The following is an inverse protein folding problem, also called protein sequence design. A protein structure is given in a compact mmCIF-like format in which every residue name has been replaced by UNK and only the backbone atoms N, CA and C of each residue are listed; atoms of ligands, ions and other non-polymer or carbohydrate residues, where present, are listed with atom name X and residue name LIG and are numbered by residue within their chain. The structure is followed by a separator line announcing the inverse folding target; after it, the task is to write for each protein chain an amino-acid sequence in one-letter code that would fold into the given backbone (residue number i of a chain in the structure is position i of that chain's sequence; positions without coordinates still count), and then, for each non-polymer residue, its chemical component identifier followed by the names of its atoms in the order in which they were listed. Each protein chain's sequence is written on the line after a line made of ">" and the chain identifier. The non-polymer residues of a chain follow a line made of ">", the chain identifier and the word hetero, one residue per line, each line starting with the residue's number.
data_IF_143152836316
#
_entry.id   IF_143152836316
#
_cell.length_a   1.000
_cell.length_b   1.000
_cell.length_c   1.000
_cell.angle_alpha   90.00
_cell.angle_beta   90.00
_cell.angle_gamma   90.00
#
_symmetry.space_group_name_H-M   'P 1'
#
loop_
_entity.id
_entity.type
_entity.pdbx_description
1 polymer ?
#
# COMPACT_ATOMS: atom_id res chain seq x y z
N UNK A 1 19.13 -0.82 -94.24
CA UNK A 1 18.38 -0.59 -93.55
C UNK A 1 17.75 -0.59 -91.96
N UNK A 2 18.47 0.50 -91.48
CA UNK A 2 18.45 0.06 -90.23
C UNK A 2 17.43 0.30 -89.14
N UNK A 3 17.17 0.04 -88.82
CA UNK A 3 15.92 0.20 -87.45
C UNK A 3 16.62 0.14 -85.76
N UNK A 4 16.41 1.69 -85.38
CA UNK A 4 17.00 1.96 -83.77
C UNK A 4 15.78 1.58 -83.25
N UNK A 5 16.04 0.71 -82.16
CA UNK A 5 15.37 0.52 -80.74
C UNK A 5 15.94 1.80 -79.98
N UNK A 6 14.27 1.98 -79.44
CA UNK A 6 14.85 2.63 -78.29
C UNK A 6 14.28 2.33 -77.04
N UNK A 7 15.50 2.11 -76.16
CA UNK A 7 15.43 1.27 -74.63
C UNK A 7 14.52 2.65 -74.05
N UNK A 8 13.63 2.74 -73.12
CA UNK A 8 12.75 3.42 -72.55
C UNK A 8 12.77 2.66 -71.35
N UNK A 9 14.18 3.31 -70.44
CA UNK A 9 14.22 2.93 -68.62
C UNK A 9 13.66 3.98 -67.87
N UNK A 10 12.31 2.79 -67.47
CA UNK A 10 11.35 3.66 -66.40
C UNK A 10 11.86 3.24 -65.24
N UNK A 11 12.16 4.27 -64.54
CA UNK A 11 12.43 4.79 -63.19
C UNK A 11 11.12 4.49 -62.10
N UNK A 12 11.14 3.72 -61.48
CA UNK A 12 9.90 3.14 -60.32
C UNK A 12 10.38 4.39 -59.38
N UNK A 13 10.04 5.03 -58.70
CA UNK A 13 10.31 5.57 -57.15
C UNK A 13 9.29 4.93 -56.57
N UNK A 14 9.97 4.17 -55.52
CA UNK A 14 9.02 3.45 -54.68
C UNK A 14 8.87 5.12 -53.60
N UNK A 15 7.76 5.83 -53.26
CA UNK A 15 7.58 6.66 -52.48
C UNK A 15 7.59 5.52 -51.04
N UNK A 16 8.33 5.57 -50.18
CA UNK A 16 8.13 5.21 -48.67
C UNK A 16 7.12 6.08 -48.05
N UNK A 17 5.89 6.01 -47.76
CA UNK A 17 5.12 6.79 -47.09
C UNK A 17 5.36 5.97 -45.63
N UNK A 18 6.07 6.85 -44.59
CA UNK A 18 6.12 6.46 -43.10
C UNK A 18 4.78 6.35 -42.65
N UNK A 19 3.94 5.75 -42.55
CA UNK A 19 2.71 5.71 -41.30
C UNK A 19 3.50 6.22 -40.37
N UNK A 20 2.94 7.53 -40.14
CA UNK A 20 3.58 7.93 -38.60
C UNK A 20 2.26 7.54 -38.06
N UNK A 21 2.10 6.32 -37.31
CA UNK A 21 0.89 6.21 -36.40
C UNK A 21 0.77 7.55 -35.45
N UNK A 22 -0.30 8.02 -35.46
CA UNK A 22 -0.72 9.21 -35.11
C UNK A 22 -0.90 8.93 -33.46
N UNK A 23 -0.14 9.05 -32.65
CA UNK A 23 -0.17 8.08 -30.67
C UNK A 23 -1.67 9.00 -30.30
N UNK A 24 -2.46 8.20 -30.58
CA UNK A 24 -4.09 8.79 -30.15
C UNK A 24 -4.13 8.97 -28.82
N UNK A 25 -4.42 10.57 -28.00
CA UNK A 25 -4.42 10.62 -27.09
C UNK A 25 -5.19 9.49 -26.21
N UNK A 26 -4.65 9.40 -25.40
CA UNK A 26 -5.34 8.72 -24.44
C UNK A 26 -6.05 8.96 -23.07
N UNK A 27 -7.52 8.95 -23.07
CA UNK A 27 -7.98 9.64 -22.35
C UNK A 27 -8.21 8.64 -20.70
N UNK A 28 -7.78 8.24 -20.11
CA UNK A 28 -7.84 7.32 -18.69
C UNK A 28 -8.56 8.14 -17.35
N UNK A 29 -9.32 7.51 -17.01
CA UNK A 29 -10.08 7.43 -16.06
C UNK A 29 -8.81 6.81 -14.72
N UNK A 30 -8.85 8.02 -14.25
CA UNK A 30 -8.11 7.45 -12.52
C UNK A 30 -9.48 7.81 -11.43
N UNK A 31 -9.71 6.69 -10.61
CA UNK A 31 -10.28 6.93 -9.51
C UNK A 31 -9.93 6.38 -7.88
N UNK A 32 -10.48 7.05 -7.05
CA UNK A 32 -10.19 6.57 -5.80
C UNK A 32 -11.16 6.35 -5.13
N UNK A 33 -11.35 5.44 -3.94
CA UNK A 33 -12.44 5.66 -2.48
C UNK A 33 -12.21 6.36 -1.75
N UNK A 34 -10.82 7.46 -1.78
CA UNK A 34 -10.19 8.11 -0.63
C UNK A 34 -10.20 9.75 -0.87
N UNK A 35 -11.08 10.69 0.19
CA UNK A 35 -10.87 11.76 0.00
C UNK A 35 -9.52 12.58 -0.23
N UNK A 36 -9.69 13.78 -1.26
CA UNK A 36 -8.29 14.36 -1.30
C UNK A 36 -7.56 14.88 -0.04
N UNK A 37 -7.56 14.94 1.04
CA UNK A 37 -6.43 15.35 2.42
C UNK A 37 -6.26 13.75 2.63
N UNK A 38 -6.47 12.66 1.74
CA UNK A 38 -5.84 11.77 2.62
C UNK A 38 -4.44 11.54 1.61
N UNK A 39 -3.24 10.98 2.21
CA UNK A 39 -1.95 11.46 1.45
C UNK A 39 -1.60 10.89 0.02
N UNK A 40 -2.15 9.56 -0.29
CA UNK A 40 -2.74 8.98 -1.23
C UNK A 40 -2.98 8.99 -2.30
N UNK A 41 -3.98 10.55 -1.81
CA UNK A 41 -4.52 11.28 -3.14
C UNK A 41 -3.54 12.79 -3.05
N UNK A 42 -3.80 13.52 -2.36
CA UNK A 42 -2.61 14.43 -2.00
C UNK A 42 -1.72 14.82 -2.22
N UNK A 43 -0.78 13.56 -2.14
CA UNK A 43 0.79 13.32 -2.66
C UNK A 43 1.19 12.17 -3.41
N UNK A 44 0.25 11.73 -3.94
CA UNK A 44 0.36 10.61 -4.74
C UNK A 44 -1.05 10.46 -5.57
N UNK A 45 -1.67 10.39 -5.89
CA UNK A 45 -2.56 10.14 -6.97
C UNK A 45 -2.47 11.41 -7.77
N UNK A 46 -3.04 12.57 -7.34
CA UNK A 46 -2.42 13.68 -7.99
C UNK A 46 -1.23 14.30 -8.54
N UNK A 47 -0.28 14.01 -7.59
CA UNK A 47 1.08 14.21 -8.37
C UNK A 47 1.43 13.06 -9.49
N UNK A 48 1.24 12.19 -9.68
CA UNK A 48 1.71 11.12 -10.40
C UNK A 48 0.72 11.44 -11.64
N UNK A 49 -0.35 11.63 -11.79
CA UNK A 49 -1.27 12.10 -12.90
C UNK A 49 -0.78 13.24 -13.68
N UNK A 50 -0.30 14.21 -12.51
CA UNK A 50 -0.11 15.89 -13.22
C UNK A 50 1.22 15.13 -13.61
N UNK A 51 2.40 14.30 -13.28
CA UNK A 51 4.12 14.37 -13.76
C UNK A 51 3.71 13.22 -15.10
N UNK A 52 2.63 12.24 -15.68
CA UNK A 52 2.38 11.56 -16.37
C UNK A 52 1.83 12.70 -17.50
N UNK A 53 1.03 13.66 -17.21
CA UNK A 53 0.57 14.76 -18.33
C UNK A 53 1.26 15.13 -18.96
N UNK A 54 2.12 15.89 -17.46
CA UNK A 54 3.92 16.85 -17.81
C UNK A 54 4.50 15.84 -19.27
N UNK A 55 5.15 14.80 -18.73
CA UNK A 55 6.21 13.71 -19.51
C UNK A 55 5.45 13.31 -21.03
N UNK A 56 4.08 12.70 -20.60
CA UNK A 56 3.59 12.12 -21.89
C UNK A 56 2.06 12.78 -22.01
N UNK A 57 2.18 14.11 -23.08
CA UNK A 57 1.23 15.44 -23.17
C UNK A 57 0.06 14.47 -23.90
N UNK A 58 0.29 13.69 -24.92
CA UNK A 58 -0.69 12.72 -25.11
C UNK A 58 -2.09 11.66 -23.72
N UNK A 59 -1.24 11.70 -22.88
CA UNK A 59 -2.18 11.25 -22.06
C UNK A 59 -2.54 12.00 -21.12
N UNK A 60 -3.92 11.66 -20.78
CA UNK A 60 -4.87 12.71 -20.02
C UNK A 60 -5.44 11.79 -19.04
N UNK A 61 -5.51 12.53 -17.91
CA UNK A 61 -6.46 11.99 -16.55
C UNK A 61 -8.29 12.53 -16.26
N UNK A 62 -8.86 11.87 -16.26
CA UNK A 62 -10.29 12.27 -15.84
C UNK A 62 -10.13 11.55 -14.23
N UNK A 63 -10.72 12.60 -13.23
CA UNK A 63 -9.63 12.06 -11.76
C UNK A 63 -11.15 11.80 -11.22
N UNK A 64 -11.85 11.15 -10.34
CA UNK A 64 -12.95 10.64 -9.47
C UNK A 64 -12.13 10.49 -8.06
N UNK A 65 -12.60 11.26 -7.07
CA UNK A 65 -12.61 10.87 -5.72
C UNK A 65 -13.46 10.76 -4.47
N UNK A 66 -13.46 9.87 -3.55
CA UNK A 66 -13.64 9.90 -2.53
C UNK A 66 -15.06 8.69 -2.92
N UNK A 67 -14.93 8.07 -3.31
CA UNK A 67 -16.04 6.64 -4.00
C UNK A 67 -16.65 7.51 -5.13
N UNK A 68 -16.75 8.86 -5.46
CA UNK A 68 -17.86 9.13 -6.99
C UNK A 68 -18.08 8.04 -7.80
N UNK A 69 -17.01 7.60 -8.38
CA UNK A 69 -17.04 6.49 -9.45
C UNK A 69 -16.93 4.95 -8.81
N UNK A 70 -16.12 4.89 -8.16
CA UNK A 70 -15.29 2.99 -7.43
C UNK A 70 -15.21 3.48 -5.97
N UNK A 71 -15.98 2.77 -5.39
CA UNK A 71 -15.74 2.82 -3.85
C UNK A 71 -14.28 1.67 -3.34
N UNK A 72 -14.38 1.71 -2.13
CA UNK A 72 -13.25 1.03 -1.60
C UNK A 72 -13.72 -0.71 -1.76
N UNK A 73 -12.53 -1.41 -2.16
CA UNK A 73 -12.88 -2.79 -2.09
C UNK A 73 -13.25 -2.78 -3.39
N UNK A 74 -13.42 -2.18 -4.50
CA UNK A 74 -13.85 -1.95 -6.26
C UNK A 74 -13.18 -2.02 -7.04
N UNK A 75 -11.86 -1.81 -6.76
CA UNK A 75 -11.41 -1.44 -7.34
C UNK A 75 -10.87 -2.28 -8.54
N UNK A 76 -10.47 -3.35 -8.02
CA UNK A 76 -9.70 -4.54 -8.85
C UNK A 76 -11.26 -4.58 -9.99
N UNK A 77 -12.54 -4.72 -9.67
CA UNK A 77 -13.63 -5.50 -10.73
C UNK A 77 -13.49 -4.00 -11.56
N UNK A 78 -13.24 -2.96 -11.00
CA UNK A 78 -13.87 -1.81 -11.88
C UNK A 78 -12.35 -1.68 -13.25
N UNK A 79 -11.30 -1.80 -12.53
CA UNK A 79 -9.80 -1.85 -13.49
C UNK A 79 -10.22 -3.27 -14.44
N UNK A 80 -10.80 -4.36 -14.08
CA UNK A 80 -10.96 -5.45 -15.18
C UNK A 80 -12.12 -5.44 -15.68
N UNK A 81 -13.38 -4.43 -15.34
CA UNK A 81 -13.97 -4.32 -16.45
C UNK A 81 -14.07 -2.99 -17.22
N UNK A 82 -13.33 -2.43 -17.31
CA UNK A 82 -12.48 -1.30 -17.78
C UNK A 82 -13.36 -0.07 -17.22
N UNK A 83 -14.30 0.04 -16.58
CA UNK A 83 -14.59 1.14 -15.90
C UNK A 83 -14.01 2.39 -15.78
N UNK A 84 -12.69 1.73 -15.25
CA UNK A 84 -11.47 2.78 -14.70
C UNK A 84 -10.00 2.27 -15.15
N UNK A 85 -8.88 2.99 -15.60
CA UNK A 85 -7.61 2.18 -16.15
C UNK A 85 -6.99 2.68 -15.42
N UNK A 86 -7.26 3.21 -14.10
CA UNK A 86 -5.54 3.24 -12.68
C UNK A 86 -6.91 3.73 -11.76
N UNK A 87 -6.55 2.86 -10.71
CA UNK A 87 -6.76 3.04 -9.45
C UNK A 87 -6.02 3.50 -8.40
N UNK A 88 -6.45 4.59 -7.68
CA UNK A 88 -4.55 5.19 -7.02
C UNK A 88 -5.69 5.69 -5.26
N UNK A 89 -5.53 4.61 -4.84
CA UNK A 89 -4.88 3.38 -4.19
C UNK A 89 -5.70 2.52 -4.98
N UNK A 90 -5.39 0.90 -5.24
CA UNK A 90 -6.03 -0.04 -4.99
C UNK A 90 -5.84 -0.92 -3.44
N UNK A 91 -6.81 -0.69 -2.61
CA UNK A 91 -6.67 -1.41 -1.54
C UNK A 91 -6.98 -2.66 -1.00
N UNK A 92 -5.65 -3.85 -1.67
CA UNK A 92 -5.74 -5.16 -1.39
C UNK A 92 -6.14 -5.70 -0.76
N UNK A 93 -6.25 -5.34 0.63
CA UNK A 93 -6.93 -5.64 2.15
C UNK A 93 -8.52 -5.60 2.23
N UNK A 94 -8.88 -4.92 1.45
CA UNK A 94 -10.70 -5.02 1.53
C UNK A 94 -11.09 -5.52 0.02
N UNK A 95 -10.29 -6.47 -0.63
CA UNK A 95 -10.39 -7.25 -1.86
C UNK A 95 -10.45 -8.89 -1.28
N UNK A 96 -11.20 -8.87 -0.38
CA UNK A 96 -11.27 -10.24 0.59
C UNK A 96 -10.85 -11.55 -0.71
N UNK A 97 -10.01 -12.48 -0.18
CA UNK A 97 -9.64 -13.28 -0.72
C UNK A 97 -8.86 -13.25 -2.29
N UNK A 98 -8.57 -11.97 -3.10
CA UNK A 98 -7.86 -11.39 -3.93
C UNK A 98 -6.82 -11.32 -4.24
N UNK A 99 -5.66 -11.24 -3.06
CA UNK A 99 -4.39 -10.45 -2.83
C UNK A 99 -4.38 -11.18 -0.72
N UNK A 100 -4.29 -12.33 -1.28
CA UNK A 100 -3.71 -13.11 0.23
C UNK A 100 -1.93 -12.97 0.68
N UNK A 101 -1.66 -12.37 -0.09
CA UNK A 101 -0.12 -11.81 0.36
C UNK A 101 0.24 -10.42 0.54
N UNK A 102 -0.55 -9.86 0.09
CA UNK A 102 -0.60 -8.12 0.01
C UNK A 102 -0.22 -7.56 1.74
N UNK A 103 -0.75 -8.31 2.40
CA UNK A 103 -0.90 -7.61 3.82
C UNK A 103 0.60 -7.61 4.61
N UNK A 104 1.80 -8.48 4.10
CA UNK A 104 2.65 -8.90 4.48
C UNK A 104 3.75 -7.50 5.03
N UNK A 105 3.58 -6.62 4.16
CA UNK A 105 4.05 -5.28 4.91
C UNK A 105 3.49 -4.71 6.29
N UNK A 106 2.21 -5.49 6.48
CA UNK A 106 1.30 -4.89 8.04
C UNK A 106 1.97 -6.26 9.11
N UNK A 107 3.30 -7.02 8.57
CA UNK A 107 3.75 -7.63 9.54
C UNK A 107 4.78 -6.51 10.47
N UNK A 108 4.91 -7.18 11.93
CA UNK A 108 5.55 -6.02 12.52
C UNK A 108 6.96 -5.95 12.52
N UNK A 109 7.50 -4.73 12.36
CA UNK A 109 9.06 -4.74 12.35
C UNK A 109 9.92 -3.76 13.23
N UNK A 110 10.72 -3.47 13.14
CA UNK A 110 11.27 -2.79 14.16
C UNK A 110 12.47 -1.56 13.51
N UNK A 111 12.38 -0.30 14.17
CA UNK A 111 13.35 0.71 13.06
C UNK A 111 13.04 0.41 11.84
N UNK A 112 11.66 0.67 11.40
CA UNK A 112 11.31 0.98 9.86
C UNK A 112 10.66 2.20 9.75
N UNK A 113 10.33 2.64 8.37
CA UNK A 113 9.92 3.83 7.79
C UNK A 113 9.40 3.67 6.94
N UNK A 114 8.49 4.60 6.56
CA UNK A 114 7.57 4.85 5.13
C UNK A 114 8.49 3.88 4.01
N UNK A 115 9.68 5.24 3.71
CA UNK A 115 10.52 5.31 2.87
C UNK A 115 11.30 3.64 2.61
N UNK A 116 11.88 2.88 3.84
CA UNK A 116 12.32 1.83 3.91
C UNK A 116 11.68 0.40 3.32
N UNK A 117 10.02 0.95 4.00
CA UNK A 117 9.12 -0.35 4.05
C UNK A 117 8.42 -0.13 2.25
N UNK A 118 8.41 0.93 1.61
CA UNK A 118 7.86 1.42 0.66
C UNK A 118 9.64 0.70 -0.60
N UNK A 119 10.66 0.64 -0.33
CA UNK A 119 11.48 0.13 -1.42
C UNK A 119 11.94 -1.27 -0.96
N UNK A 120 11.26 -1.84 0.41
CA UNK A 120 10.97 -3.05 0.50
C UNK A 120 10.09 -3.89 -0.61
N UNK A 121 8.97 -3.47 0.11
CA UNK A 121 8.03 -3.41 -1.16
C UNK A 121 8.16 -3.75 -2.43
N UNK A 122 8.41 -2.64 -2.91
CA UNK A 122 8.77 -1.86 -4.21
C UNK A 122 9.92 -3.69 -4.56
N UNK A 123 11.43 -3.81 -3.69
CA UNK A 123 12.05 -5.23 -4.36
C UNK A 123 11.28 -6.45 -3.86
N UNK A 124 10.38 -6.43 -3.44
CA UNK A 124 9.21 -7.77 -3.04
C UNK A 124 8.64 -7.76 -5.04
N UNK A 125 8.00 -6.44 -5.13
CA UNK A 125 7.32 -6.86 -6.94
C UNK A 125 8.49 -7.04 -7.74
N UNK A 126 9.21 -6.78 -8.00
CA UNK A 126 11.02 -6.65 -8.49
C UNK A 126 11.01 -8.06 -8.90
N UNK A 127 11.03 -8.82 -7.54
CA UNK A 127 11.64 -10.08 -6.84
C UNK A 127 11.64 -11.12 -8.41
N UNK A 128 12.50 -11.83 -8.26
CA UNK A 128 12.83 -12.73 -9.34
C UNK A 128 12.57 -13.73 -8.51
N UNK A 129 12.80 -14.40 -7.36
CA UNK A 129 12.78 -15.08 -6.54
C UNK A 129 11.27 -15.64 -6.13
N UNK A 130 11.56 -17.32 -6.90
CA UNK A 130 10.15 -17.84 -7.01
C UNK A 130 9.36 -18.18 -5.52
N UNK A 131 8.30 -17.77 -5.24
CA UNK A 131 7.62 -18.22 -3.94
C UNK A 131 6.82 -19.15 -3.90
N UNK A 132 6.66 -19.78 -5.23
CA UNK A 132 5.58 -20.89 -4.80
C UNK A 132 5.28 -21.39 -6.53
N UNK A 133 5.48 -22.29 -6.87
CA UNK A 133 5.45 -23.41 -8.41
C UNK A 133 5.60 -22.45 -9.45
N UNK A 134 7.12 -22.19 -9.33
CA UNK A 134 7.78 -21.15 -10.25
C UNK A 134 7.43 -19.80 -10.14
N UNK A 135 6.34 -19.54 -9.38
CA UNK A 135 5.79 -18.32 -9.50
C UNK A 135 6.48 -17.07 -8.37
N UNK A 136 6.92 -15.90 -8.89
CA UNK A 136 7.22 -14.99 -8.06
C UNK A 136 6.36 -14.30 -7.23
N UNK A 137 6.63 -13.54 -6.44
CA UNK A 137 5.44 -12.71 -5.87
C UNK A 137 4.60 -11.88 -6.37
N UNK A 138 4.67 -10.78 -7.56
CA UNK A 138 4.34 -10.72 -8.58
C UNK A 138 3.41 -11.28 -9.63
N UNK A 139 3.97 -12.43 -10.20
CA UNK A 139 3.50 -13.13 -10.74
C UNK A 139 2.49 -13.72 -9.91
N UNK A 140 2.29 -14.27 -9.02
CA UNK A 140 1.18 -15.01 -8.13
C UNK A 140 0.12 -14.32 -7.44
N UNK A 141 0.15 -12.86 -6.99
CA UNK A 141 -0.32 -11.67 -6.45
C UNK A 141 -1.33 -10.51 -7.12
N UNK A 142 -0.42 -10.59 -8.38
CA UNK A 142 -0.69 -9.06 -9.38
C UNK A 142 -1.36 -9.89 -10.82
N UNK A 143 -0.20 -10.43 -11.51
CA UNK A 143 -0.03 -10.50 -12.81
C UNK A 143 -1.07 -11.40 -13.74
N UNK A 144 -1.94 -12.85 -13.23
CA UNK A 144 -2.97 -13.60 -13.02
C UNK A 144 -4.66 -12.51 -13.07
N UNK A 145 -4.42 -11.30 -12.65
CA UNK A 145 -5.82 -10.73 -12.12
C UNK A 145 -5.95 -9.70 -13.12
N UNK A 146 -5.31 -9.39 -14.69
CA UNK A 146 -5.62 -8.71 -15.35
C UNK A 146 -5.36 -6.61 -15.21
N UNK A 147 -4.43 -6.43 -14.30
CA UNK A 147 -3.82 -5.31 -13.30
C UNK A 147 -2.14 -5.58 -14.20
N UNK A 148 -1.93 -4.47 -14.33
CA UNK A 148 -0.40 -3.70 -14.19
C UNK A 148 -0.24 -2.76 -12.53
N UNK A 149 0.65 -3.37 -11.58
CA UNK A 149 0.94 -2.63 -10.55
C UNK A 149 2.45 -2.02 -9.75
N UNK A 150 2.58 -1.33 -9.04
CA UNK A 150 3.76 -0.58 -8.43
C UNK A 150 2.95 -0.31 -6.66
N UNK A 151 4.17 -0.90 -6.03
CA UNK A 151 3.75 -0.02 -4.88
C UNK A 151 3.58 1.68 -4.61
N UNK A 152 2.77 1.76 -3.92
CA UNK A 152 1.93 3.28 -3.79
C UNK A 152 2.53 4.00 -2.67
N UNK A 153 3.60 3.37 -2.01
CA UNK A 153 4.25 4.59 -0.13
C UNK A 153 3.39 3.98 0.26
N UNK A 154 4.61 3.30 1.48
CA UNK A 154 3.65 3.05 2.92
C UNK A 154 2.98 3.94 3.56
N UNK A 155 2.22 3.96 4.78
CA UNK A 155 2.44 4.85 5.71
C UNK A 155 3.00 4.80 6.61
N UNK A 156 3.47 5.30 7.68
CA UNK A 156 4.15 5.51 8.94
C UNK A 156 3.39 4.23 9.67
N UNK A 157 4.86 4.35 10.47
CA UNK A 157 4.10 2.92 11.17
C UNK A 157 3.06 3.14 12.24
N UNK A 158 2.66 1.66 11.81
CA UNK A 158 1.19 1.84 12.88
C UNK A 158 1.24 1.71 14.37
N UNK A 159 0.36 2.53 14.90
CA UNK A 159 0.40 2.43 16.41
C UNK A 159 -0.67 1.94 17.06
N UNK A 160 -0.73 1.93 18.39
CA UNK A 160 -2.02 1.75 19.23
C UNK A 160 -2.60 3.09 19.99
N UNK A 161 -3.46 3.52 19.56
CA UNK A 161 -3.97 4.89 20.11
C UNK A 161 -5.53 4.32 20.66
N UNK A 162 -5.84 5.36 21.86
CA UNK A 162 -7.14 5.30 22.13
C UNK A 162 -7.70 6.32 22.72
N UNK A 163 -8.87 6.43 23.17
CA UNK A 163 -9.84 7.72 23.04
C UNK A 163 -9.83 8.23 24.89
N UNK A 164 -9.96 7.15 25.27
CA UNK A 164 -9.75 7.38 26.96
C UNK A 164 -8.98 6.43 27.94
N UNK A 165 -9.27 5.19 27.78
CA UNK A 165 -8.20 4.38 28.28
C UNK A 165 -6.50 4.97 28.04
N UNK A 166 -6.19 4.96 29.53
CA UNK A 166 -4.34 4.32 29.05
C UNK A 166 -4.06 3.20 29.20
N UNK A 167 -3.15 2.41 28.14
CA UNK A 167 -2.53 1.22 28.23
C UNK A 167 -1.27 1.10 28.97
N UNK A 168 -1.39 0.88 30.39
CA UNK A 168 0.38 0.71 30.83
C UNK A 168 0.84 -0.65 31.02
N UNK A 169 -0.32 -1.55 31.57
CA UNK A 169 -0.08 -2.93 31.20
C UNK A 169 -0.88 -4.28 30.33
N UNK A 170 -0.43 -5.16 30.61
CA UNK A 170 -0.74 -6.22 29.62
C UNK A 170 -2.12 -6.06 30.11
N UNK A 171 -2.51 -6.36 31.32
CA UNK A 171 -4.24 -6.59 31.50
C UNK A 171 -5.06 -5.29 30.99
N UNK A 172 -4.47 -4.20 30.22
CA UNK A 172 -5.46 -3.43 29.74
C UNK A 172 -5.69 -3.86 28.67
N UNK A 173 -5.51 -4.31 27.86
CA UNK A 173 -6.43 -5.01 26.71
C UNK A 173 -6.64 -5.38 26.74
N UNK A 174 -7.13 -6.39 27.92
CA UNK A 174 -8.22 -7.21 27.84
C UNK A 174 -9.45 -6.65 27.68
N UNK A 175 -10.07 -7.86 26.64
CA UNK A 175 -11.58 -7.39 26.36
C UNK A 175 -11.84 -5.83 25.73
N UNK A 176 -10.25 -5.23 25.50
CA UNK A 176 -10.75 -3.83 24.79
C UNK A 176 -10.85 -3.43 23.43
N UNK A 177 -12.20 -3.02 23.01
CA UNK A 177 -12.71 -3.23 21.80
C UNK A 177 -11.60 -1.88 20.86
N UNK A 178 -10.86 -2.73 20.08
CA UNK A 178 -9.77 -1.94 19.24
C UNK A 178 -10.02 -1.99 17.85
N UNK A 179 -10.16 -0.99 17.11
CA UNK A 179 -10.13 -1.08 15.39
C UNK A 179 -8.95 -1.86 15.14
N UNK A 180 -9.43 -2.70 14.21
CA UNK A 180 -8.63 -3.55 13.24
C UNK A 180 -9.02 -2.77 11.96
N UNK A 181 -7.98 -2.19 11.38
CA UNK A 181 -8.22 -2.03 9.53
C UNK A 181 -7.89 -3.12 8.16
N UNK A 182 -7.38 -4.53 9.03
CA UNK A 182 -7.18 -5.93 8.21
C UNK A 182 -6.97 -7.09 8.93
N UNK A 183 -7.17 -7.84 8.23
CA UNK A 183 -7.52 -9.35 8.84
C UNK A 183 -5.80 -9.32 9.73
N UNK A 184 -4.69 -8.87 9.42
CA UNK A 184 -3.51 -9.06 10.21
C UNK A 184 -3.80 -7.94 11.62
N UNK A 185 -4.22 -6.73 10.90
CA UNK A 185 -4.50 -6.30 12.79
C UNK A 185 -5.33 -6.50 13.48
N UNK A 186 -6.52 -7.66 13.03
CA UNK A 186 -7.08 -8.53 14.13
C UNK A 186 -6.67 -9.22 14.83
N UNK A 187 -5.62 -10.15 13.92
CA UNK A 187 -4.52 -10.88 14.81
C UNK A 187 -3.91 -10.48 15.52
N UNK A 188 -2.82 -9.22 15.40
CA UNK A 188 -2.25 -8.70 16.43
C UNK A 188 -2.99 -8.15 17.51
N UNK A 189 -4.38 -7.63 17.66
CA UNK A 189 -5.33 -7.14 18.46
C UNK A 189 -5.47 -8.75 19.51
N UNK A 190 -5.95 -9.66 18.80
CA UNK A 190 -6.23 -10.90 19.44
C UNK A 190 -4.90 -11.13 20.46
N UNK A 191 -3.49 -11.52 19.78
CA UNK A 191 -2.90 -11.59 20.74
C UNK A 191 -2.47 -10.70 21.48
N UNK A 192 -2.29 -9.49 21.20
CA UNK A 192 -2.38 -8.46 22.39
C UNK A 192 -3.67 -8.76 23.58
N UNK A 193 -4.69 -9.35 23.20
CA UNK A 193 -5.85 -10.00 24.23
C UNK A 193 -7.14 -9.07 24.02
N UNK A 194 -7.07 -7.99 23.61
CA UNK A 194 -7.75 -7.04 23.42
C UNK A 194 -8.72 -7.76 22.18
N UNK A 195 -10.24 -7.12 21.95
CA UNK A 195 -11.64 -7.41 21.36
C UNK A 195 -11.15 -6.52 19.96
N UNK A 196 -10.72 -7.68 18.87
CA UNK A 196 -10.98 -6.41 17.63
C UNK A 196 -12.41 -6.31 17.06
N UNK A 197 -12.36 -5.35 16.37
CA UNK A 197 -13.58 -4.51 15.77
C UNK A 197 -12.85 -3.86 14.15
N UNK A 198 -12.95 -5.23 13.10
CA UNK A 198 -12.63 -4.92 11.95
C UNK A 198 -14.17 -3.80 10.84
N UNK A 199 -13.64 -2.57 10.89
CA UNK A 199 -14.25 -1.73 9.89
C UNK A 199 -12.99 -1.13 9.35
N UNK A 200 -13.61 0.01 7.97
CA UNK A 200 -12.47 0.96 7.12
C UNK A 200 -12.32 1.99 8.12
N UNK A 201 -11.44 2.86 7.89
CA UNK A 201 -11.06 4.15 8.71
C UNK A 201 -11.88 5.38 8.19
N UNK A 202 -12.69 5.36 7.42
CA UNK A 202 -13.87 5.99 7.13
C UNK A 202 -15.07 6.13 8.35
N UNK A 203 -14.77 5.01 8.81
CA UNK A 203 -16.63 4.87 9.86
C UNK A 203 -15.75 4.99 11.11
N UNK A 204 -14.19 4.62 11.33
CA UNK A 204 -13.70 4.84 12.55
C UNK A 204 -13.59 5.70 13.81
N UNK A 205 -13.82 7.21 13.42
CA UNK A 205 -14.59 8.38 13.88
C UNK A 205 -15.71 8.49 14.59
N UNK A 206 -16.83 7.76 14.15
CA UNK A 206 -18.21 7.67 14.48
C UNK A 206 -18.16 6.51 15.27
N UNK A 207 -17.48 5.38 15.38
CA UNK A 207 -17.48 4.46 15.75
C UNK A 207 -16.88 4.96 17.49
N UNK A 208 -15.55 5.37 17.15
CA UNK A 208 -15.16 5.81 18.23
C UNK A 208 -15.76 6.81 18.83
N UNK A 209 -16.37 7.99 18.66
CA UNK A 209 -17.05 8.84 18.99
C UNK A 209 -18.59 8.20 19.93
N UNK A 210 -19.02 6.65 19.21
CA UNK A 210 -20.47 6.24 19.96
C UNK A 210 -19.72 5.65 20.90
N UNK A 211 -18.42 5.06 21.27
CA UNK A 211 -17.54 4.37 22.43
C UNK A 211 -17.78 2.85 21.82
N UNK A 212 -18.20 2.72 20.21
CA UNK A 212 -17.73 0.92 19.94
C UNK A 212 -17.12 0.54 20.05
N UNK A 213 -15.98 1.59 20.05
CA UNK A 213 -14.59 1.58 20.15
C UNK A 213 -13.81 2.72 21.07
N UNK A 214 -12.84 1.78 21.84
CA UNK A 214 -12.09 2.73 22.92
C UNK A 214 -11.22 3.16 21.90
N UNK A 215 -10.17 2.70 21.24
CA UNK A 215 -9.45 3.19 20.09
C UNK A 215 -8.94 2.07 18.98
N UNK A 216 -7.72 2.03 18.45
CA UNK A 216 -7.89 1.79 16.69
C UNK A 216 -5.97 1.39 16.76
N UNK A 217 -5.86 0.29 16.30
CA UNK A 217 -4.86 0.75 15.36
C UNK A 217 -4.34 1.25 14.31
N UNK A 218 -3.92 2.32 13.70
CA UNK A 218 -3.35 3.18 12.66
C UNK A 218 -2.55 3.92 13.08
N UNK A 219 -1.81 4.24 11.83
CA UNK A 219 -0.64 5.38 11.59
C UNK A 219 -1.30 7.21 12.11
N UNK A 220 -0.41 7.34 13.34
CA UNK A 220 -0.94 9.07 13.55
C UNK A 220 -0.94 9.82 12.39
N UNK A 221 0.08 9.81 11.28
CA UNK A 221 0.26 10.52 10.18
C UNK A 221 -1.21 10.82 9.49
N UNK A 222 -2.30 9.49 9.91
CA UNK A 222 -3.27 9.19 9.41
C UNK A 222 -4.46 10.10 9.94
N UNK A 223 -4.35 10.26 11.05
CA UNK A 223 -5.58 10.77 12.32
C UNK A 223 -6.21 11.65 11.11
N UNK A 224 -5.61 12.90 10.70
CA UNK A 224 -6.46 14.20 9.47
C UNK A 224 -7.13 13.40 8.69
N UNK A 225 -6.94 12.56 8.12
CA UNK A 225 -7.87 11.54 7.04
C UNK A 225 -9.09 11.83 7.62
N UNK A 226 -9.22 11.27 8.59
CA UNK A 226 -10.49 10.81 9.23
C UNK A 226 -11.00 10.95 10.61
N UNK A 227 -10.54 12.50 10.54
CA UNK A 227 -10.35 13.30 12.08
C UNK A 227 -10.08 12.81 13.18
N UNK A 228 -9.69 12.13 13.43
CA UNK A 228 -9.26 10.94 14.49
C UNK A 228 -8.83 12.06 15.94
N UNK A 229 -7.70 13.10 15.23
CA UNK A 229 -7.10 13.76 16.38
C UNK A 229 -8.21 14.88 17.07
N UNK A 230 -8.95 14.44 16.98
CA UNK A 230 -10.10 15.18 17.55
C UNK A 230 -10.90 14.22 18.97
N UNK A 231 -10.72 13.05 18.64
CA UNK A 231 -10.57 11.55 19.97
C UNK A 231 -9.85 11.19 20.85
N UNK A 232 -8.91 11.25 19.75
CA UNK A 232 -7.37 10.03 20.12
C UNK A 232 -6.27 10.93 21.14
N UNK A 233 -6.04 10.34 22.47
CA UNK A 233 -5.46 11.37 23.60
C UNK A 233 -4.34 10.22 23.63
N UNK A 234 -4.28 9.15 24.12
CA UNK A 234 -3.39 7.89 24.40
C UNK A 234 -2.82 6.99 23.47
N UNK A 235 -1.37 7.19 22.61
CA UNK A 235 -0.99 6.62 22.12
C UNK A 235 0.35 5.76 22.53
N UNK A 236 0.50 4.65 22.70
CA UNK A 236 2.00 3.75 22.74
C UNK A 236 2.80 3.68 20.97
N UNK A 237 3.68 4.63 21.08
CA UNK A 237 4.30 4.65 19.75
C UNK A 237 5.88 3.66 19.80
N UNK A 238 6.41 3.98 18.80
CA UNK A 238 7.85 3.36 18.96
C UNK A 238 7.58 1.71 19.04
N UNK A 239 6.26 1.48 18.47
CA UNK A 239 5.89 -0.38 18.49
C UNK A 239 5.86 -0.71 17.01
N UNK A 240 5.96 0.18 16.39
CA UNK A 240 5.71 -0.42 15.44
C UNK A 240 4.95 -2.21 14.78
N UNK A 241 3.30 -1.72 14.47
CA UNK A 241 2.44 -2.78 14.08
C UNK A 241 2.62 -3.05 12.60
N UNK A 242 3.56 -2.74 11.85
CA UNK A 242 3.74 -2.86 10.83
C UNK A 242 3.16 -2.05 10.09
N UNK A 243 3.29 -1.56 8.73
CA UNK A 243 3.12 -0.59 7.69
C UNK A 243 2.00 -0.84 6.78
N UNK A 244 1.04 0.39 6.51
CA UNK A 244 -0.53 -0.12 5.40
C UNK A 244 0.60 0.07 4.17
N UNK A 245 0.79 -0.24 3.22
CA UNK A 245 1.15 -0.38 1.76
C UNK A 245 0.09 -1.45 0.63
N UNK A 246 -0.39 -0.93 -0.46
CA UNK A 246 -1.11 -1.43 -1.16
C UNK A 246 -0.62 -0.55 -2.63
N UNK A 247 -1.25 -0.61 -4.05
CA UNK A 247 -1.14 -0.37 -4.81
C UNK A 247 -1.39 0.60 -6.06
N UNK A 248 -0.71 1.23 -6.43
CA UNK A 248 -1.33 2.23 -7.40
C UNK A 248 -1.48 1.00 -8.77
N UNK A 249 -1.96 0.93 -8.96
CA UNK A 249 -3.08 -0.02 -10.31
C UNK A 249 -3.21 0.50 -11.55
N UNK A 250 -3.16 -0.18 -12.57
CA UNK A 250 -3.38 -0.16 -13.68
C UNK A 250 -4.32 -1.16 -14.35
N UNK A 251 -5.46 -1.31 -15.57
CA UNK A 251 -5.88 -2.01 -16.00
C UNK A 251 -4.70 -2.58 -17.02
N UNK A 252 -4.65 -4.22 -17.64
CA UNK A 252 -3.85 -4.84 -18.37
C UNK A 252 -4.21 -4.08 -19.95
N UNK A 253 -5.42 -3.44 -19.63
CA UNK A 253 -6.13 -3.43 -21.58
C UNK A 253 -5.38 -1.60 -21.62
N UNK A 254 -5.34 -1.07 -20.31
CA UNK A 254 -4.86 0.67 -20.89
C UNK A 254 -3.33 0.37 -20.48
N UNK A 255 -2.47 -0.60 -20.09
CA UNK A 255 -1.20 -0.62 -20.03
C UNK A 255 -0.79 -1.15 -21.09
N UNK A 256 -1.20 -1.91 -21.93
CA UNK A 256 -1.04 -2.52 -22.98
C UNK A 256 -1.20 -1.39 -24.57
N UNK A 257 -2.44 -0.96 -24.02
CA UNK A 257 -2.26 0.14 -25.10
C UNK A 257 -1.60 1.45 -25.14
N UNK A 258 -0.26 1.35 -24.07
CA UNK A 258 0.52 2.62 -24.18
C UNK A 258 1.89 2.16 -24.95
N UNK A 259 2.51 3.24 -25.52
CA UNK A 259 3.70 2.98 -26.30
C UNK A 259 4.86 2.61 -25.11
N UNK A 260 5.83 1.64 -25.84
CA UNK A 260 6.66 1.47 -24.75
C UNK A 260 7.43 2.76 -23.97
N UNK A 261 7.78 4.10 -24.39
CA UNK A 261 8.06 5.22 -23.94
C UNK A 261 7.42 5.77 -23.31
N UNK A 262 5.59 5.83 -23.31
CA UNK A 262 4.89 5.89 -22.22
C UNK A 262 5.12 4.75 -20.97
N UNK A 263 5.22 3.22 -21.08
CA UNK A 263 5.52 2.64 -20.37
C UNK A 263 6.75 2.93 -19.43
N UNK A 264 7.62 3.42 -20.03
CA UNK A 264 8.78 3.53 -19.04
C UNK A 264 8.52 4.91 -18.66
N UNK A 265 7.60 5.97 -18.65
CA UNK A 265 7.31 7.02 -18.40
C UNK A 265 6.51 6.67 -17.11
N UNK A 266 5.83 5.83 -16.90
CA UNK A 266 4.56 5.44 -16.05
C UNK A 266 5.43 5.08 -15.14
N UNK A 267 6.48 3.66 -15.70
CA UNK A 267 6.92 3.42 -14.57
C UNK A 267 8.51 3.82 -13.63
N UNK A 268 8.51 4.81 -14.38
CA UNK A 268 10.02 5.77 -13.32
C UNK A 268 9.03 6.82 -12.30
N UNK A 269 7.69 6.93 -12.81
CA UNK A 269 7.07 8.41 -12.69
C UNK A 269 6.03 7.65 -11.00
N UNK A 270 5.75 6.19 -11.56
CA UNK A 270 5.06 5.57 -10.27
C UNK A 270 5.67 5.52 -9.03
N UNK A 271 7.23 5.10 -9.83
CA UNK A 271 8.34 5.00 -8.32
C UNK A 271 8.82 6.36 -7.19
N UNK A 272 8.84 6.81 -8.48
CA UNK A 272 9.30 8.74 -7.84
C UNK A 272 8.43 8.98 -7.03
N UNK A 273 7.04 8.93 -7.41
CA UNK A 273 5.92 9.51 -6.57
C UNK A 273 5.50 8.31 -5.21
N UNK A 274 5.98 7.43 -5.72
CA UNK A 274 5.65 6.41 -4.17
C UNK A 274 6.51 6.98 -3.13
N UNK A 275 7.88 7.50 -3.50
CA UNK A 275 9.31 8.00 -2.45
C UNK A 275 8.80 8.76 -2.21
N UNK A 276 8.15 10.01 -2.42
CA UNK A 276 7.66 11.05 -2.46
C UNK A 276 6.74 10.70 -1.49
N UNK A 277 5.80 10.42 -1.84
CA UNK A 277 4.32 9.95 -0.51
C UNK A 277 4.83 9.03 0.27
N UNK A 278 6.12 8.06 0.38
CA UNK A 278 6.70 7.98 1.63
C UNK A 278 7.35 9.26 2.56
N UNK A 279 7.68 9.63 2.35
CA UNK A 279 8.56 10.44 3.05
C UNK A 279 7.28 11.48 3.49
N UNK A 280 6.45 12.25 3.14
CA UNK A 280 5.15 12.84 3.50
C UNK A 280 4.39 12.32 4.48
N UNK A 281 4.42 11.00 4.54
CA UNK A 281 3.83 10.21 5.32
C UNK A 281 4.38 10.16 6.71
N UNK A 282 6.15 10.68 7.15
CA UNK A 282 7.16 10.73 7.90
C UNK A 282 6.96 12.08 8.10
N UNK A 283 6.47 12.95 7.05
CA UNK A 283 6.44 14.55 7.65
C UNK A 283 5.54 14.99 8.25
N UNK A 284 4.49 14.00 7.69
CA UNK A 284 3.24 14.39 8.46
C UNK A 284 2.73 13.28 9.24
N UNK A 285 3.51 12.62 10.07
CA UNK A 285 3.08 11.74 11.43
C UNK A 285 4.36 13.22 12.49
N UNK A 286 5.19 13.32 12.26
CA UNK A 286 6.01 14.28 13.44
C UNK A 286 4.83 15.47 13.70
N UNK A 287 4.10 16.30 12.35
CA UNK A 287 3.29 17.07 12.60
C UNK A 287 2.59 17.19 13.15
N UNK A 288 1.42 15.80 12.87
CA UNK A 288 0.09 15.72 13.78
C UNK A 288 0.59 15.38 14.77
N UNK A 289 1.53 14.41 15.21
CA UNK A 289 2.12 14.09 16.55
C UNK A 289 2.06 15.53 17.86
N UNK A 290 2.82 16.33 17.26
CA UNK A 290 3.41 17.61 17.84
C UNK A 290 2.05 18.52 17.97
N UNK A 291 1.34 18.52 17.08
CA UNK A 291 -0.23 19.13 17.13
C UNK A 291 -1.12 18.80 18.18
N UNK A 292 -1.14 17.29 17.99
CA UNK A 292 -2.11 17.05 18.99
C UNK A 292 -1.66 17.01 20.48
N UNK A 293 -0.25 17.33 20.92
CA UNK A 293 0.86 17.14 22.39
C UNK A 293 -0.04 18.83 22.47
N UNK A 294 -0.06 19.99 21.57
CA UNK A 294 -0.16 21.31 21.59
C UNK A 294 -1.79 21.61 21.84
N UNK A 295 -2.33 21.18 20.55
CA UNK A 295 -3.83 21.88 21.04
C UNK A 295 -4.81 20.43 21.79
N UNK A 296 -4.48 19.59 21.37
CA UNK A 296 -5.54 18.42 21.80
C UNK A 296 -5.32 17.79 23.29
N UNK A 297 -4.01 18.02 23.78
CA UNK A 297 -3.56 17.39 24.81
C UNK A 297 -3.53 15.42 24.94
N UNK A 298 -2.52 15.47 23.43
CA UNK A 298 -2.14 14.12 23.03
C UNK A 298 -0.99 13.78 23.68
N UNK A 299 -1.16 12.62 24.47
CA UNK A 299 -0.06 11.67 25.36
C UNK A 299 0.38 10.65 24.43
N UNK A 300 2.09 10.75 24.51
CA UNK A 300 2.34 9.22 23.75
C UNK A 300 3.45 8.88 24.28
N UNK A 301 3.29 7.54 24.60
CA UNK A 301 3.83 6.77 25.46
C UNK A 301 5.02 6.44 24.34
N UNK A 302 6.42 6.21 24.30
CA UNK A 302 7.18 5.09 23.51
C UNK A 302 6.94 3.79 24.57
N UNK A 303 7.19 2.74 23.40
CA UNK A 303 7.17 1.51 24.26
C UNK A 303 8.88 1.19 25.28
N UNK A 304 9.80 1.82 24.54
CA UNK A 304 10.72 1.87 25.57
C UNK A 304 10.78 2.38 26.84
N UNK A 305 9.88 3.37 26.90
CA UNK A 305 9.21 3.50 29.44
C UNK A 305 8.61 2.95 29.43
N UNK A 306 7.52 1.76 28.86
CA UNK A 306 6.86 1.03 29.37
C UNK A 306 7.46 -0.06 30.47
N UNK A 307 6.65 -0.85 31.35
CA UNK A 307 6.93 -1.83 31.94
C UNK A 307 7.84 -3.10 30.84
N UNK A 308 8.72 -3.53 31.69
CA UNK A 308 8.96 -4.68 31.21
C UNK A 308 8.33 -5.76 30.86
N UNK A 309 7.25 -5.89 31.57
CA UNK A 309 5.72 -6.76 31.70
C UNK A 309 5.35 -6.33 29.74
N UNK A 310 5.13 -5.06 29.75
CA UNK A 310 4.41 -4.91 28.80
C UNK A 310 4.82 -4.84 27.78
N UNK A 311 6.43 -4.25 27.41
CA UNK A 311 7.29 -4.44 26.27
C UNK A 311 7.25 -6.03 25.89
N UNK A 312 7.48 -7.10 27.11
CA UNK A 312 7.50 -8.58 26.30
C UNK A 312 6.35 -9.04 26.07
N UNK A 313 5.20 -8.63 26.61
CA UNK A 313 3.66 -8.68 25.98
C UNK A 313 3.47 -8.18 24.74
N UNK A 314 3.94 -7.41 24.07
CA UNK A 314 3.60 -6.69 22.87
C UNK A 314 4.92 -7.24 22.05
N UNK A 315 5.92 -7.58 22.21
CA UNK A 315 7.23 -8.24 21.40
C UNK A 315 6.59 -9.32 21.08
N UNK A 316 6.15 -10.40 22.50
CA UNK A 316 5.72 -11.43 21.97
C UNK A 316 4.41 -11.85 20.84
N UNK A 317 3.22 -10.72 21.07
CA UNK A 317 2.34 -10.64 20.50
C UNK A 317 2.48 -10.42 18.84
N UNK A 318 3.96 -9.43 18.57
CA UNK A 318 4.27 -8.93 17.59
C UNK A 318 4.95 -10.21 16.79
N UNK A 319 5.72 -11.37 17.63
CA UNK A 319 6.25 -12.34 17.29
C UNK A 319 5.10 -13.20 16.67
N UNK A 320 4.25 -13.33 17.12
CA UNK A 320 2.75 -14.39 17.29
C UNK A 320 2.11 -13.92 15.89
N UNK A 321 2.13 -13.12 15.72
CA UNK A 321 1.57 -12.49 14.85
C UNK A 321 2.37 -13.03 13.03
N UNK A 322 3.50 -12.78 13.42
CA UNK A 322 4.07 -13.46 11.99
C UNK A 322 3.74 -14.53 11.74
N UNK A 323 3.78 -15.54 12.99
CA UNK A 323 3.57 -16.93 13.04
C UNK A 323 2.33 -17.55 12.88
N UNK A 324 0.98 -17.04 13.47
CA UNK A 324 -0.66 -17.16 12.78
C UNK A 324 -0.52 -16.28 11.56
N UNK A 325 -0.43 -14.98 11.13
CA UNK A 325 -0.78 -15.05 10.12
C UNK A 325 0.17 -15.78 9.02
N UNK A 326 1.35 -16.75 8.57
CA UNK A 326 2.04 -17.51 8.00
C UNK A 326 0.82 -18.91 7.54
N UNK A 327 0.59 -19.16 9.04
CA UNK A 327 0.47 -20.68 9.48
C UNK A 327 -1.38 -20.17 9.02
N UNK A 328 -1.88 -19.79 8.96
CA UNK A 328 -3.55 -19.74 8.68
C UNK A 328 -3.50 -19.02 7.14
N UNK A 329 -2.38 -18.70 6.41
CA UNK A 329 -2.57 -18.00 5.16
C UNK A 329 -1.58 -19.35 4.62
N UNK A 330 -1.17 -20.18 4.79
CA UNK A 330 -0.49 -21.70 4.38
C UNK A 330 -1.67 -22.49 4.53
N UNK A 331 -2.23 -22.73 5.57
CA UNK A 331 -3.46 -23.42 5.08
C UNK A 331 -4.95 -22.97 4.58
N UNK A 332 -4.84 -21.93 3.76
CA UNK A 332 -5.66 -21.43 2.70
C UNK A 332 -4.83 -21.92 1.08
N UNK A 333 -3.54 -22.27 1.44
CA UNK A 333 -2.76 -22.98 0.59
C UNK A 333 -2.30 -21.96 -0.13
N UNK A 334 -1.80 -20.86 0.00
CA UNK A 334 -1.11 -19.73 -0.22
C UNK A 334 0.61 -19.91 0.45
N UNK A 335 1.11 -19.48 -0.48
CA UNK A 335 3.00 -19.60 0.02
C UNK A 335 3.26 -18.11 0.45
N UNK A 336 2.61 -18.28 2.12
CA UNK A 336 2.97 -17.01 3.16
C UNK A 336 4.15 -17.55 3.96
N UNK A 337 4.65 -18.36 4.53
CA UNK A 337 5.92 -18.80 4.93
C UNK A 337 7.09 -18.59 3.47
N UNK A 338 7.23 -18.57 2.53
CA UNK A 338 7.72 -18.15 1.55
C UNK A 338 8.21 -16.50 1.29
N UNK A 339 7.35 -15.84 0.84
CA UNK A 339 7.16 -14.51 1.16
C UNK A 339 7.09 -13.58 2.33
N UNK A 340 7.29 -14.31 3.33
CA UNK A 340 6.86 -14.19 4.35
C UNK A 340 8.81 -13.64 4.96
N UNK A 341 9.77 -14.81 4.19
CA UNK A 341 10.54 -15.22 3.93
C UNK A 341 11.21 -13.93 3.64
N UNK A 342 10.97 -13.62 2.45
CA UNK A 342 11.64 -13.16 1.30
C UNK A 342 11.33 -11.60 1.79
N UNK A 343 10.15 -11.13 2.11
CA UNK A 343 9.93 -9.69 2.78
C UNK A 343 10.82 -9.43 3.62
N UNK A 344 11.27 -10.44 5.17
CA UNK A 344 11.82 -10.12 6.28
C UNK A 344 13.21 -9.62 5.95
N UNK A 345 14.35 -10.44 4.76
CA UNK A 345 15.20 -10.51 4.01
C UNK A 345 15.77 -9.37 3.52
N UNK A 346 14.64 -8.38 2.90
CA UNK A 346 14.52 -7.11 2.08
C UNK A 346 13.74 -6.15 3.36
N UNK A 347 13.35 -6.29 4.33
CA UNK A 347 12.84 -5.23 5.61
C UNK A 347 14.47 -5.16 6.57
N UNK A 348 15.25 -6.50 6.43
CA UNK A 348 16.20 -6.41 7.35
C UNK A 348 17.68 -5.59 6.43
N UNK A 349 17.62 -5.97 4.87
CA UNK A 349 18.63 -5.54 4.41
C UNK A 349 18.04 -3.62 4.32
N UNK A 350 16.74 -3.04 4.37
CA UNK A 350 16.86 -1.84 4.77
C UNK A 350 17.33 -1.34 6.21
N UNK A 351 17.46 -2.02 7.14
CA UNK A 351 18.21 -1.72 8.45
C UNK A 351 17.23 -2.14 9.25
N UNK A 352 15.72 -2.74 8.81
CA UNK A 352 15.22 -2.96 9.84
C UNK A 352 15.16 -4.28 10.46
N UNK A 353 14.75 -4.50 11.74
CA UNK A 353 14.74 -5.79 12.87
C UNK A 353 13.76 -6.67 13.10
N UNK A 354 13.26 -7.75 13.15
CA UNK A 354 12.14 -8.73 13.46
C UNK A 354 12.08 -8.63 14.80
N UNK A 355 10.47 -9.13 14.86
CA UNK A 355 10.30 -9.67 16.54
C UNK A 355 11.12 -11.07 16.67
N UNK A 356 11.41 -11.09 17.97
CA UNK A 356 12.19 -11.92 18.61
C UNK A 356 11.89 -13.39 18.42
N UNK A 357 12.53 -14.75 17.69
CA UNK A 357 12.38 -15.53 17.35
C UNK A 357 11.39 -16.28 15.77
N UNK A 358 11.27 -14.89 14.79
CA UNK A 358 10.85 -15.05 13.50
C UNK A 358 11.58 -15.21 12.67
N UNK A 359 12.98 -15.05 12.92
CA UNK A 359 13.68 -15.68 12.16
C UNK A 359 14.69 -16.77 11.87
N UNK A 360 14.09 -17.70 13.50
CA UNK A 360 14.56 -18.61 13.76
C UNK A 360 13.28 -19.65 12.80
N UNK A 361 12.10 -19.07 12.94
CA UNK A 361 11.13 -19.99 12.31
C UNK A 361 10.67 -19.83 11.11
N UNK A 362 11.36 -18.74 10.53
CA UNK A 362 11.65 -18.67 9.09
C UNK A 362 12.60 -19.78 8.55
N UNK A 363 13.25 -19.69 8.85
CA UNK A 363 14.31 -20.64 8.73
C UNK A 363 14.17 -21.63 8.71
N UNK A 364 13.49 -23.14 9.46
CA UNK A 364 12.94 -23.79 9.48
C UNK A 364 11.89 -24.52 8.51
#
# INVERSE_FOLDING_TARGET
>A
MFQFARKLATATAILGVALATSAQAADLIISTGLGKPHPWVGAHMDPFADAIEKVAPDVKFTRFYAGELVGVGKELDALTSGTIAVAAPLLAPYHEGRFPLSDVTQLPAYGTDSPMVTRAFQKLLDSDVAIKDGKTFYQYEIADKGIHAWALGATAPYSISTVKKVLKEPADFSGTPLRAGSALHTIMLEKLGATPVTLPGSQAFEAASRGTIEGLVIAISDWPSYSLQQLLRHSIVDVSIGHWESYLAMSDAAWDALTEEQKTAFDKTARDVAMTNAQEWEARLTKVRDESIAKDGGEFTSINTLSDAMKTHIEKAAADTWMAWIEKTEANGHPAKATAKLYAELIQAEGGTLPAGVADYLAK
#
